data_IF_909549675057
#
_entry.id   IF_909549675057
#
_cell.length_a   1.000
_cell.length_b   1.000
_cell.length_c   1.000
_cell.angle_alpha   90.00
_cell.angle_beta   90.00
_cell.angle_gamma   90.00
#
_symmetry.space_group_name_H-M   'P 1'
#
loop_
_entity.id
_entity.type
_entity.pdbx_description
1 polymer ?
#
# COMPACT_ATOMS: atom_id res chain seq x y z
N UNK A 1 16.37 6.42 13.32
CA UNK A 1 15.96 7.45 12.50
C UNK A 1 16.82 7.27 11.27
N UNK A 2 17.57 6.63 10.93
CA UNK A 2 18.29 6.40 9.42
C UNK A 2 17.68 5.24 8.74
N UNK A 3 16.85 4.19 9.68
CA UNK A 3 16.50 3.03 8.60
C UNK A 3 15.35 3.13 8.52
N UNK A 4 14.42 4.22 8.93
CA UNK A 4 13.21 4.56 8.83
C UNK A 4 13.09 5.17 7.59
N UNK A 5 14.29 6.50 7.25
CA UNK A 5 14.33 6.92 6.13
C UNK A 5 15.01 6.02 4.92
N UNK A 6 15.53 4.97 4.99
CA UNK A 6 15.65 4.20 3.98
C UNK A 6 14.72 3.23 3.75
N UNK A 7 13.87 2.90 4.18
CA UNK A 7 12.93 2.55 4.64
C UNK A 7 11.34 2.92 3.77
N UNK A 8 11.10 4.24 3.79
CA UNK A 8 10.64 5.00 3.63
C UNK A 8 11.00 5.64 2.05
N UNK A 9 12.08 6.03 1.57
CA UNK A 9 12.85 6.61 0.68
C UNK A 9 12.51 5.32 -0.64
N UNK A 10 12.99 4.13 -0.20
CA UNK A 10 13.53 3.06 -1.24
C UNK A 10 12.20 2.01 -1.36
N UNK A 11 11.10 2.25 -0.59
CA UNK A 11 10.06 1.54 -0.36
C UNK A 11 9.16 1.53 -2.01
N UNK A 12 9.52 0.07 -2.78
CA UNK A 12 8.66 0.12 -3.84
C UNK A 12 8.19 -1.28 -3.91
N UNK A 13 6.71 -1.48 -3.65
CA UNK A 13 6.12 -2.91 -3.29
C UNK A 13 6.06 -3.61 -4.62
N UNK A 14 5.43 -2.40 -5.78
CA UNK A 14 4.96 -2.29 -7.25
C UNK A 14 6.06 -1.62 -7.98
N UNK A 15 6.78 -1.74 -8.68
CA UNK A 15 7.78 -1.43 -9.55
C UNK A 15 7.32 -1.78 -11.17
N UNK A 16 8.34 -1.11 -12.29
CA UNK A 16 8.28 -1.96 -13.61
C UNK A 16 9.55 -1.27 -14.00
N UNK A 17 10.19 -2.10 -14.47
CA UNK A 17 11.40 -1.74 -15.74
C UNK A 17 11.26 -2.18 -16.96
N UNK A 18 12.03 -1.53 -17.83
CA UNK A 18 11.71 -1.86 -19.32
C UNK A 18 13.14 -2.36 -19.90
N UNK A 19 13.54 -3.99 -20.32
CA UNK A 19 14.77 -4.13 -20.47
C UNK A 19 15.29 -3.39 -22.16
N UNK A 20 16.61 -3.36 -22.37
CA UNK A 20 17.41 -2.83 -23.64
C UNK A 20 16.76 -3.15 -25.04
N UNK A 21 16.26 -4.61 -24.75
CA UNK A 21 15.24 -5.21 -25.93
C UNK A 21 13.71 -4.40 -25.65
N UNK A 22 13.55 -3.78 -25.11
CA UNK A 22 12.02 -2.94 -24.90
C UNK A 22 11.01 -4.06 -24.42
N UNK A 23 11.19 -4.69 -23.74
CA UNK A 23 10.55 -5.56 -23.24
C UNK A 23 9.83 -5.11 -21.84
N UNK A 24 8.67 -5.44 -21.57
CA UNK A 24 8.20 -5.16 -20.09
C UNK A 24 8.33 -5.92 -18.75
N UNK A 25 8.98 -5.58 -17.61
CA UNK A 25 8.95 -6.31 -16.50
C UNK A 25 8.40 -5.67 -15.30
N UNK A 26 7.47 -6.19 -14.82
CA UNK A 26 7.03 -6.20 -13.43
C UNK A 26 7.32 -6.60 -12.28
N UNK A 27 7.73 -5.51 -11.21
CA UNK A 27 8.54 -5.84 -10.04
C UNK A 27 7.72 -6.16 -9.16
N UNK A 28 7.31 -7.18 -8.26
CA UNK A 28 6.16 -7.17 -7.43
C UNK A 28 7.01 -8.01 -5.85
N UNK A 29 6.84 -7.04 -4.68
CA UNK A 29 7.38 -8.14 -3.42
C UNK A 29 8.69 -6.62 -3.15
N UNK A 30 9.54 -7.22 -1.62
CA UNK A 30 10.45 -6.66 -1.80
C UNK A 30 11.87 -6.97 -1.95
N UNK A 31 11.99 -8.51 -2.84
CA UNK A 31 13.07 -9.41 -3.20
C UNK A 31 12.67 -10.39 -3.90
N UNK A 32 12.61 -10.06 -5.29
CA UNK A 32 12.42 -11.06 -6.78
C UNK A 32 12.47 -10.96 -7.70
N UNK A 33 13.21 -11.53 -9.22
CA UNK A 33 12.68 -11.05 -9.86
C UNK A 33 11.56 -10.93 -10.90
N UNK A 34 11.22 -9.89 -11.41
CA UNK A 34 9.94 -9.51 -11.91
C UNK A 34 9.38 -10.23 -12.89
N UNK A 35 7.99 -10.22 -13.34
CA UNK A 35 7.65 -10.67 -14.49
C UNK A 35 7.97 -10.61 -15.55
N UNK A 36 8.40 -11.35 -16.25
CA UNK A 36 9.14 -10.34 -17.75
C UNK A 36 7.29 -10.88 -18.68
N UNK A 37 7.34 -9.67 -19.18
CA UNK A 37 6.18 -9.56 -20.56
C UNK A 37 7.19 -9.36 -22.14
N UNK A 38 7.04 -10.62 -22.64
CA UNK A 38 7.48 -10.45 -23.98
C UNK A 38 6.69 -9.60 -24.96
N UNK A 39 6.46 -8.37 -24.36
CA UNK A 39 5.81 -7.95 -25.33
C UNK A 39 6.66 -5.99 -25.42
N UNK A 40 6.71 -5.80 -26.90
CA UNK A 40 7.72 -4.86 -27.14
C UNK A 40 6.98 -3.46 -26.67
N UNK A 41 7.29 -2.50 -25.63
CA UNK A 41 6.62 -1.02 -25.03
C UNK A 41 7.44 -0.41 -25.82
N UNK A 42 8.01 -0.05 -26.36
CA UNK A 42 8.98 0.98 -26.65
C UNK A 42 7.90 2.38 -27.17
N UNK A 43 6.63 2.06 -27.78
CA UNK A 43 6.19 3.20 -28.47
C UNK A 43 5.07 3.28 -27.21
N UNK A 44 4.84 2.51 -26.14
CA UNK A 44 4.13 2.85 -25.06
C UNK A 44 4.36 4.00 -23.87
N UNK A 45 5.08 4.59 -24.20
CA UNK A 45 6.02 5.48 -23.31
C UNK A 45 4.74 6.61 -22.26
N UNK A 46 3.55 6.81 -23.22
CA UNK A 46 2.84 7.44 -21.80
C UNK A 46 1.80 6.69 -21.18
N UNK A 47 1.89 5.94 -21.56
CA UNK A 47 1.01 4.17 -21.05
C UNK A 47 1.85 3.92 -19.94
N UNK A 48 3.55 3.45 -19.80
CA UNK A 48 4.36 3.34 -19.22
C UNK A 48 4.24 4.59 -17.86
N UNK A 49 4.37 5.53 -18.32
CA UNK A 49 4.49 7.11 -17.34
C UNK A 49 2.89 7.17 -16.44
N UNK A 50 2.16 6.76 -16.78
CA UNK A 50 0.50 6.23 -16.28
C UNK A 50 0.63 5.35 -15.37
N UNK A 51 1.06 4.21 -16.06
CA UNK A 51 1.27 2.80 -14.99
C UNK A 51 2.26 3.32 -13.96
N UNK A 52 3.24 3.72 -13.89
CA UNK A 52 4.33 4.39 -12.88
C UNK A 52 3.80 5.01 -11.86
N UNK A 53 2.44 6.21 -12.19
CA UNK A 53 1.98 7.29 -11.35
C UNK A 53 0.89 6.04 -10.37
N UNK A 54 0.65 5.15 -11.11
CA UNK A 54 -0.63 4.54 -10.04
C UNK A 54 0.24 3.66 -9.59
N UNK A 55 1.10 2.94 -9.82
CA UNK A 55 2.39 2.10 -8.87
C UNK A 55 2.87 3.04 -7.78
N UNK A 56 3.59 4.59 -7.95
CA UNK A 56 3.74 5.18 -7.05
C UNK A 56 2.97 5.88 -6.22
N UNK A 57 1.44 5.82 -6.38
CA UNK A 57 0.39 6.28 -5.53
C UNK A 57 0.30 4.73 -4.52
N UNK A 58 -0.29 3.98 -5.27
CA UNK A 58 -0.27 2.17 -4.72
C UNK A 58 0.88 1.94 -3.54
N UNK A 59 2.18 2.62 -3.94
CA UNK A 59 3.09 2.29 -2.88
C UNK A 59 2.90 3.34 -1.47
N UNK A 60 2.86 4.72 -2.52
CA UNK A 60 2.68 5.43 -1.37
C UNK A 60 1.65 4.83 -0.11
N UNK A 61 0.42 4.71 -0.64
CA UNK A 61 -0.32 4.08 0.10
C UNK A 61 -0.56 2.79 1.18
N UNK A 62 0.42 1.70 0.69
CA UNK A 62 0.91 0.91 1.58
C UNK A 62 2.03 1.09 2.62
N UNK A 63 3.29 2.27 2.35
CA UNK A 63 3.61 3.01 3.13
C UNK A 63 2.76 3.44 4.34
N UNK A 64 1.66 3.87 3.81
CA UNK A 64 1.29 4.84 5.08
C UNK A 64 0.19 3.94 5.93
N UNK A 65 -0.21 2.83 5.43
CA UNK A 65 -0.22 2.01 6.02
C UNK A 65 0.28 0.90 6.97
N UNK A 66 1.77 0.66 6.66
CA UNK A 66 3.12 0.14 7.45
C UNK A 66 2.69 0.92 8.61
N UNK A 67 3.08 2.47 8.47
CA UNK A 67 2.92 3.73 9.53
C UNK A 67 1.96 3.26 10.48
N UNK A 68 0.51 3.44 10.33
CA UNK A 68 -0.62 3.77 10.81
C UNK A 68 -1.09 2.05 11.81
N UNK A 69 -0.74 0.82 11.21
CA UNK A 69 -1.40 -0.43 11.46
C UNK A 69 -0.88 -0.60 13.13
N UNK A 70 0.69 -0.33 13.19
CA UNK A 70 1.31 -0.39 14.96
C UNK A 70 0.50 0.48 15.68
N UNK A 71 0.20 1.66 15.15
CA UNK A 71 -0.82 2.55 16.12
C UNK A 71 -2.27 2.18 16.95
N UNK A 72 -2.59 1.26 15.50
CA UNK A 72 -4.16 0.57 15.78
C UNK A 72 -3.56 -0.56 16.91
N UNK A 73 -2.86 -1.28 16.45
CA UNK A 73 -2.40 -2.59 17.54
C UNK A 73 -2.10 -1.93 19.14
N UNK A 74 -1.14 -0.98 19.60
CA UNK A 74 -0.58 -0.22 20.54
C UNK A 74 -2.11 0.32 21.22
N UNK A 75 -2.68 0.80 20.60
CA UNK A 75 -4.19 1.60 20.79
C UNK A 75 -5.13 0.13 21.42
N UNK A 76 -5.51 -0.99 21.05
CA UNK A 76 -5.68 -2.29 21.55
C UNK A 76 -5.42 -2.36 22.44
N UNK A 77 -3.81 -2.75 22.57
CA UNK A 77 -2.79 -3.10 23.67
C UNK A 77 -3.24 -2.74 25.05
N UNK A 78 -3.45 -0.86 25.06
CA UNK A 78 -3.58 -0.14 26.03
C UNK A 78 -4.80 -0.16 26.31
N UNK A 79 -6.27 -0.48 25.47
CA UNK A 79 -7.79 -0.99 25.69
C UNK A 79 -7.87 -1.63 26.47
N UNK A 80 -6.97 -3.30 26.42
CA UNK A 80 -7.22 -4.23 27.06
C UNK A 80 -6.50 -4.46 28.12
N UNK A 81 -5.38 -3.32 28.22
CA UNK A 81 -4.72 -3.53 29.86
C UNK A 81 -5.89 -3.05 31.12
N UNK A 82 -6.11 -4.07 31.43
CA UNK A 82 -6.90 -3.47 33.11
C UNK A 82 -6.17 -2.88 33.83
N UNK A 83 -5.04 -2.75 34.07
CA UNK A 83 -4.14 -1.84 35.01
C UNK A 83 -4.31 -0.57 34.45
N UNK A 84 -4.28 0.01 33.07
CA UNK A 84 -4.48 0.94 32.59
C UNK A 84 -5.66 1.47 32.39
N UNK A 85 -6.68 0.92 32.29
CA UNK A 85 -8.43 1.56 32.50
C UNK A 85 -8.77 1.14 34.03
N UNK A 86 -9.18 1.50 34.89
CA UNK A 86 -9.94 1.61 36.22
C UNK A 86 -11.01 1.87 35.76
N UNK A 87 -11.73 2.14 34.56
CA UNK A 87 -13.15 3.08 35.14
C UNK A 87 -13.92 2.26 33.93
N UNK A 88 -14.90 1.47 34.17
CA UNK A 88 -15.48 0.44 33.50
C UNK A 88 -16.63 1.38 32.23
N UNK A 89 -16.88 2.24 32.51
CA UNK A 89 -17.80 2.47 32.13
C UNK A 89 -17.25 4.09 30.71
N UNK A 90 -15.93 4.33 31.32
CA UNK A 90 -14.89 4.94 30.46
C UNK A 90 -14.41 4.36 29.17
N UNK A 91 -13.98 2.76 30.26
CA UNK A 91 -13.78 1.64 28.89
C UNK A 91 -14.32 1.48 27.99
N UNK A 92 -15.74 1.42 28.11
CA UNK A 92 -16.78 0.80 27.07
C UNK A 92 -17.01 2.06 26.20
N UNK A 93 -16.55 3.26 26.71
CA UNK A 93 -17.00 4.20 25.52
C UNK A 93 -15.83 4.37 24.46
N UNK A 94 -14.51 4.23 25.39
CA UNK A 94 -13.55 4.14 24.72
C UNK A 94 -12.99 3.21 23.40
N UNK A 95 -13.30 1.97 24.43
CA UNK A 95 -13.38 0.79 23.02
C UNK A 95 -14.67 1.06 22.08
N UNK A 96 -15.93 1.65 22.28
CA UNK A 96 -16.69 1.80 21.11
C UNK A 96 -16.01 3.00 19.89
N UNK A 97 -15.36 4.04 20.27
CA UNK A 97 -14.97 5.03 19.73
C UNK A 97 -13.87 4.28 18.53
N UNK A 98 -13.24 3.96 19.65
CA UNK A 98 -12.08 2.92 18.98
C UNK A 98 -12.45 2.07 18.14
N UNK A 99 -13.14 1.16 17.81
CA UNK A 99 -14.02 0.31 17.24
C UNK A 99 -14.24 0.65 15.86
N UNK A 100 -15.72 2.32 16.08
CA UNK A 100 -15.87 2.32 15.25
C UNK A 100 -15.08 3.41 13.95
N UNK A 101 -13.78 4.33 14.92
CA UNK A 101 -13.01 4.72 14.11
C UNK A 101 -12.17 3.68 13.38
N UNK A 102 -11.47 2.46 13.80
CA UNK A 102 -11.18 1.51 12.84
C UNK A 102 -11.78 0.95 12.15
N UNK A 103 -13.04 0.25 12.00
CA UNK A 103 -14.24 0.14 11.37
C UNK A 103 -14.17 1.06 9.81
N UNK A 104 -14.04 2.65 10.47
CA UNK A 104 -13.84 3.48 9.02
C UNK A 104 -12.96 3.44 8.73
N UNK A 105 -11.50 3.81 9.29
CA UNK A 105 -10.38 3.86 8.59
C UNK A 105 -10.21 2.35 7.83
N UNK A 106 -10.73 1.40 8.28
CA UNK A 106 -10.54 0.30 7.13
C UNK A 106 -11.28 0.15 6.02
N UNK A 107 -12.50 0.67 6.20
CA UNK A 107 -13.67 0.77 5.20
C UNK A 107 -12.82 1.66 4.16
N UNK A 108 -12.47 2.72 3.74
CA UNK A 108 -12.03 3.73 3.57
C UNK A 108 -10.17 3.16 2.49
N UNK A 109 -9.79 2.45 3.67
CA UNK A 109 -8.53 1.85 2.91
C UNK A 109 -9.00 0.70 2.39
N UNK A 110 -9.85 -0.39 2.52
CA UNK A 110 -10.39 -1.25 1.49
C UNK A 110 -11.10 -0.46 -0.16
N UNK A 111 -11.79 0.40 0.20
CA UNK A 111 -12.18 1.26 -0.97
C UNK A 111 -10.98 1.67 -1.75
N UNK A 112 -10.17 2.41 -1.14
CA UNK A 112 -9.15 2.88 -1.98
C UNK A 112 -8.08 1.94 -2.27
N UNK A 113 -7.72 0.85 -1.93
CA UNK A 113 -7.20 -0.10 -2.23
C UNK A 113 -7.55 -1.10 -3.52
N UNK A 114 -8.97 -1.67 -3.28
CA UNK A 114 -9.83 -2.09 -4.42
C UNK A 114 -9.69 -0.98 -5.99
N UNK A 115 -9.60 0.12 -6.01
CA UNK A 115 -9.93 0.96 -6.54
C UNK A 115 -8.54 1.06 -7.05
N UNK A 116 -7.06 1.36 -6.16
CA UNK A 116 -6.20 1.44 -6.99
C UNK A 116 -5.72 0.07 -7.63
N UNK A 117 -6.01 -0.89 -7.14
CA UNK A 117 -5.89 -2.35 -8.37
C UNK A 117 -6.05 -2.16 -8.94
N UNK A 118 -7.66 -1.79 -9.49
CA UNK A 118 -8.18 -1.44 -10.41
C UNK A 118 -7.69 -0.90 -11.61
N UNK A 119 -6.99 0.16 -10.93
CA UNK A 119 -6.80 1.33 -12.05
C UNK A 119 -4.89 0.78 -12.37
N UNK A 120 -4.37 0.27 -11.51
CA UNK A 120 -3.08 -0.62 -11.84
C UNK A 120 -3.23 -1.28 -12.72
N UNK A 121 -4.04 -2.61 -12.84
CA UNK A 121 -4.38 -3.44 -13.97
C UNK A 121 -4.82 -2.94 -15.13
N UNK A 122 -5.78 -1.66 -15.37
CA UNK A 122 -6.45 -1.24 -16.46
C UNK A 122 -4.68 -0.27 -17.05
N UNK A 123 -3.98 -0.05 -16.06
CA UNK A 123 -2.90 0.68 -16.81
C UNK A 123 -1.77 -0.38 -17.57
N UNK A 124 -1.81 -1.61 -16.50
CA UNK A 124 -0.60 -2.59 -17.36
C UNK A 124 -1.56 -3.22 -18.66
N UNK A 125 -2.79 -3.36 -18.44
CA UNK A 125 -3.30 -3.96 -19.43
C UNK A 125 -3.27 -3.20 -21.10
N UNK A 126 -3.11 -1.58 -20.66
CA UNK A 126 -3.15 -0.56 -21.96
C UNK A 126 -1.73 -0.78 -22.34
N UNK A 127 -0.40 -0.94 -21.20
CA UNK A 127 0.79 -1.28 -21.95
C UNK A 127 0.92 -2.70 -22.50
N UNK A 128 -0.01 -3.51 -21.87
CA UNK A 128 0.32 -4.82 -22.60
C UNK A 128 -0.04 -5.10 -23.80
N UNK A 129 -1.51 -4.74 -24.05
CA UNK A 129 -2.50 -4.79 -24.99
C UNK A 129 -2.72 -4.10 -26.18
#
# INVERSE_FOLDING_TARGET
>A
MLGIYYFAFDFQYLDYSVTEKGQFVLHEGLNEPGTIANSDVRDKQESLSILGSYMEQFNNWLLVFICIVPSFIATYAVLFNEKLMKNARKKKKYISITVIANVTVLSIFLYQWIRYIELVNDAYHDVMF
#
